data_IF_100685405764
#
_entry.id   IF_100685405764
#
_cell.length_a   1.000
_cell.length_b   1.000
_cell.length_c   1.000
_cell.angle_alpha   90.00
_cell.angle_beta   90.00
_cell.angle_gamma   90.00
#
_symmetry.space_group_name_H-M   'P 1'
#
loop_
_entity.id
_entity.type
_entity.pdbx_description
1 polymer ?
#
# COMPACT_ATOMS: atom_id res chain seq x y z
N UNK A 1 24.18 -26.72 3.06
CA UNK A 1 24.40 -25.73 3.61
C UNK A 1 24.58 -24.36 3.12
N UNK A 2 23.93 -23.58 3.08
CA UNK A 2 23.93 -22.28 2.07
C UNK A 2 25.22 -22.01 1.68
N UNK A 3 25.23 -21.53 0.37
CA UNK A 3 26.61 -21.44 -0.40
C UNK A 3 26.89 -20.35 0.03
N UNK A 4 28.48 -20.00 0.17
CA UNK A 4 28.93 -18.77 0.11
C UNK A 4 28.08 -17.95 -0.86
N UNK A 5 27.75 -17.89 -1.88
CA UNK A 5 27.06 -16.99 -2.65
C UNK A 5 25.69 -16.88 -1.71
N UNK A 6 25.11 -17.58 -1.00
CA UNK A 6 23.88 -17.24 -0.46
C UNK A 6 24.52 -15.95 0.88
N UNK A 7 25.68 -16.42 1.44
CA UNK A 7 26.29 -15.14 2.81
C UNK A 7 26.77 -13.91 1.36
N UNK A 8 27.01 -13.92 0.88
CA UNK A 8 27.56 -12.86 -0.32
C UNK A 8 25.36 -11.86 -0.52
N UNK A 9 25.02 -12.43 -0.95
CA UNK A 9 23.79 -11.98 -1.39
C UNK A 9 22.49 -11.45 -0.23
N UNK A 10 22.94 -12.02 1.01
CA UNK A 10 22.16 -11.44 2.05
C UNK A 10 23.04 -10.00 2.28
N UNK A 11 24.72 -10.30 2.64
CA UNK A 11 25.29 -9.39 2.82
C UNK A 11 25.15 -8.06 1.67
N UNK A 12 24.68 -8.43 0.44
CA UNK A 12 24.16 -7.38 -0.30
C UNK A 12 22.73 -6.57 -0.04
N UNK A 13 21.91 -7.64 0.68
CA UNK A 13 20.61 -6.61 1.43
C UNK A 13 20.93 -6.13 2.58
N UNK A 14 22.16 -6.25 3.05
CA UNK A 14 22.46 -5.57 4.26
C UNK A 14 23.34 -4.22 3.99
N UNK A 15 23.64 -4.22 2.85
CA UNK A 15 24.42 -3.01 2.49
C UNK A 15 23.67 -1.99 1.18
N UNK A 16 22.11 -2.45 1.05
CA UNK A 16 21.67 -1.92 0.39
C UNK A 16 21.30 -0.39 1.01
N UNK A 17 21.46 0.88 0.07
CA UNK A 17 21.65 1.86 0.62
C UNK A 17 20.18 2.40 2.05
N UNK A 18 18.70 1.63 1.42
CA UNK A 18 17.51 1.88 1.48
C UNK A 18 17.71 1.10 3.04
N UNK A 19 18.48 -0.23 2.96
CA UNK A 19 18.63 -1.37 4.38
C UNK A 19 19.09 -0.15 5.12
N UNK A 20 20.39 0.51 5.01
CA UNK A 20 21.08 1.16 5.79
C UNK A 20 20.62 2.70 6.31
N UNK A 21 19.59 2.74 6.02
CA UNK A 21 18.50 4.19 6.08
C UNK A 21 17.64 3.64 7.37
N UNK A 22 16.95 2.57 7.02
CA UNK A 22 16.28 1.69 7.78
C UNK A 22 16.65 1.74 9.08
N UNK A 23 17.94 1.19 9.13
CA UNK A 23 18.72 0.83 10.38
C UNK A 23 19.01 1.82 11.07
N UNK A 24 19.36 2.86 10.36
CA UNK A 24 19.76 3.99 10.99
C UNK A 24 18.46 4.62 11.28
N UNK A 25 17.50 4.46 11.01
CA UNK A 25 16.42 4.89 11.41
C UNK A 25 15.33 4.49 12.51
N UNK A 26 15.66 3.39 13.06
CA UNK A 26 15.35 1.96 13.89
C UNK A 26 16.15 2.80 15.23
N UNK A 27 17.58 2.63 14.84
CA UNK A 27 18.77 3.09 16.13
C UNK A 27 18.30 4.51 16.40
N UNK A 28 17.64 5.63 15.52
CA UNK A 28 17.75 6.76 16.14
C UNK A 28 17.26 6.95 17.51
N UNK A 29 17.54 7.89 17.86
CA UNK A 29 16.54 8.30 18.83
C UNK A 29 15.33 9.19 18.81
N UNK A 30 14.32 8.39 19.36
CA UNK A 30 13.08 9.01 19.30
C UNK A 30 12.30 8.58 20.92
N UNK A 31 11.72 9.96 21.36
CA UNK A 31 11.19 10.25 22.84
C UNK A 31 9.87 9.04 23.06
N UNK A 32 9.19 8.38 21.78
CA UNK A 32 7.96 8.11 22.41
C UNK A 32 8.84 6.74 22.33
N UNK A 33 9.86 5.97 21.49
CA UNK A 33 10.29 4.81 22.53
C UNK A 33 11.24 4.89 23.42
N UNK A 34 11.61 5.83 23.58
CA UNK A 34 12.89 5.86 25.13
C UNK A 34 11.72 5.77 26.37
N UNK A 35 10.50 6.61 25.99
CA UNK A 35 9.05 6.39 27.01
C UNK A 35 8.29 5.23 26.99
N UNK A 36 8.57 4.47 25.80
CA UNK A 36 7.57 3.22 25.70
C UNK A 36 5.87 3.30 25.81
N UNK A 37 6.06 4.73 24.95
CA UNK A 37 5.07 5.44 24.63
C UNK A 37 4.19 4.74 23.23
N UNK A 38 4.46 3.99 22.16
CA UNK A 38 4.09 3.87 21.18
C UNK A 38 2.77 3.34 21.29
N UNK A 39 2.70 2.39 22.07
CA UNK A 39 1.17 1.93 22.01
C UNK A 39 0.57 2.55 23.20
N UNK A 40 1.03 4.04 23.60
CA UNK A 40 -0.08 4.25 24.93
C UNK A 40 -1.03 5.27 24.27
N UNK A 41 -2.72 5.07 24.02
CA UNK A 41 -3.69 5.93 23.27
C UNK A 41 -3.42 7.51 23.93
N UNK A 42 -3.33 7.30 25.20
CA UNK A 42 -3.76 8.83 25.59
C UNK A 42 -2.06 10.09 25.09
N UNK A 43 -1.23 9.24 25.29
CA UNK A 43 0.15 9.93 24.82
C UNK A 43 -0.20 10.21 23.17
N UNK A 44 -0.93 9.71 22.38
CA UNK A 44 -1.30 9.77 21.45
C UNK A 44 -2.09 11.17 21.15
N UNK A 45 -3.20 10.79 21.81
CA UNK A 45 -4.26 11.88 22.06
C UNK A 45 -3.78 13.32 22.33
N UNK A 46 -2.80 13.18 23.24
CA UNK A 46 -2.49 14.65 23.92
C UNK A 46 -1.87 15.17 23.35
N UNK A 47 -0.72 14.03 22.25
CA UNK A 47 0.24 14.89 21.19
C UNK A 47 -0.83 15.26 20.14
N UNK A 48 -1.88 14.64 19.65
CA UNK A 48 -2.90 15.36 18.31
C UNK A 48 -3.51 16.31 18.70
N UNK A 49 -4.03 16.28 20.20
CA UNK A 49 -4.38 17.83 20.34
C UNK A 49 -3.68 18.92 20.40
N UNK A 50 -2.63 18.51 20.63
CA UNK A 50 -1.29 19.71 20.22
C UNK A 50 -1.26 20.11 18.99
N UNK A 51 -0.69 19.19 18.26
CA UNK A 51 -1.30 19.79 16.97
C UNK A 51 -2.34 20.09 16.42
N UNK A 52 -3.56 20.20 16.58
CA UNK A 52 -4.62 20.38 16.32
C UNK A 52 -5.30 21.95 17.03
N UNK A 53 -4.21 22.73 17.92
CA UNK A 53 -4.81 23.56 18.55
C UNK A 53 -3.19 24.91 17.31
N UNK A 54 -3.86 25.70 16.90
CA UNK A 54 -3.10 26.53 15.79
C UNK A 54 -1.76 27.43 16.84
N UNK A 55 -2.38 27.59 18.14
CA UNK A 55 -1.84 28.36 19.06
C UNK A 55 -0.33 27.92 20.07
N UNK A 56 -0.94 26.75 20.36
CA UNK A 56 0.45 25.89 20.39
C UNK A 56 1.76 26.20 19.86
N UNK A 57 2.86 25.71 20.58
CA UNK A 57 4.46 26.21 20.21
C UNK A 57 4.65 24.67 19.47
N UNK A 58 4.47 24.18 18.39
CA UNK A 58 4.22 23.01 17.79
C UNK A 58 5.07 23.72 16.46
N UNK A 59 4.89 24.81 15.83
CA UNK A 59 5.37 25.62 14.66
C UNK A 59 4.73 25.41 13.35
N UNK A 60 3.90 25.04 13.57
CA UNK A 60 3.06 24.47 12.22
C UNK A 60 1.97 25.18 11.89
N UNK A 61 1.16 26.44 12.67
CA UNK A 61 0.03 27.68 12.17
C UNK A 61 -0.91 26.54 12.26
N UNK A 62 -1.95 26.96 11.33
CA UNK A 62 -3.52 26.26 11.24
C UNK A 62 -3.22 24.86 10.19
N UNK A 63 -1.43 24.63 9.37
CA UNK A 63 -1.81 24.10 8.69
C UNK A 63 -2.47 22.73 8.59
N UNK A 64 -1.71 22.14 9.72
CA UNK A 64 -1.74 20.33 10.49
C UNK A 64 -3.46 20.40 10.74
N UNK A 65 -4.23 21.43 11.17
CA UNK A 65 -5.35 21.66 11.53
C UNK A 65 -6.28 21.30 9.79
N UNK A 66 -5.83 22.47 9.27
CA UNK A 66 -6.50 22.63 7.96
C UNK A 66 -6.83 20.83 7.20
N UNK A 67 -5.04 20.22 6.94
CA UNK A 67 -4.87 18.97 6.53
C UNK A 67 -5.93 17.26 6.99
N UNK A 68 -6.18 17.95 8.39
CA UNK A 68 -6.74 17.08 9.35
C UNK A 68 -8.57 17.42 9.06
N UNK A 69 -8.82 18.37 9.34
CA UNK A 69 -10.33 18.91 8.66
C UNK A 69 -10.59 18.47 7.24
N UNK A 70 -10.03 18.41 6.26
CA UNK A 70 -9.54 18.11 5.54
C UNK A 70 -10.36 16.69 5.42
N UNK A 71 -9.47 16.21 5.57
CA UNK A 71 -9.22 14.44 5.42
C UNK A 71 -10.66 13.79 6.31
N UNK A 72 -11.37 14.76 7.34
CA UNK A 72 -12.03 14.37 8.28
C UNK A 72 -13.66 14.31 7.34
N UNK A 73 -13.59 15.74 6.63
CA UNK A 73 -14.92 16.18 6.25
C UNK A 73 -14.91 15.44 5.03
N UNK A 74 -13.84 14.61 4.40
CA UNK A 74 -13.57 14.09 3.23
C UNK A 74 -14.19 12.68 3.52
N UNK A 75 -13.70 12.28 4.53
CA UNK A 75 -14.38 10.78 5.33
C UNK A 75 -16.00 10.93 5.27
N UNK A 76 -16.26 12.40 6.06
CA UNK A 76 -17.79 12.40 6.45
C UNK A 76 -18.71 12.51 4.66
N UNK A 77 -18.10 12.91 3.52
CA UNK A 77 -18.72 13.24 2.55
C UNK A 77 -19.39 14.46 2.88
N UNK A 78 -19.39 15.20 3.99
CA UNK A 78 -20.07 16.75 4.01
C UNK A 78 -18.62 17.85 4.73
N UNK A 79 -18.66 18.92 3.76
CA UNK A 79 -17.47 19.86 4.20
C UNK A 79 -17.72 21.13 4.61
N UNK A 80 -19.14 20.91 4.85
CA UNK A 80 -19.46 21.94 5.65
C UNK A 80 -18.82 22.74 6.68
N UNK A 81 -18.57 21.76 7.96
CA UNK A 81 -17.26 21.97 8.65
C UNK A 81 -15.99 22.62 8.27
N UNK A 82 -14.87 22.16 7.05
CA UNK A 82 -13.84 22.68 6.69
C UNK A 82 -14.03 24.20 6.26
N UNK A 83 -15.28 24.48 4.93
CA UNK A 83 -15.63 25.91 4.76
C UNK A 83 -15.94 26.75 5.90
N UNK A 84 -16.62 26.49 6.81
CA UNK A 84 -17.13 27.39 8.02
C UNK A 84 -15.73 27.97 8.45
N UNK A 85 -14.80 26.46 8.87
CA UNK A 85 -13.37 26.83 9.37
C UNK A 85 -12.23 28.05 8.13
N UNK A 86 -12.52 27.82 7.19
CA UNK A 86 -11.90 29.09 6.25
C UNK A 86 -12.46 30.22 5.55
N UNK A 87 -14.00 29.81 6.12
CA UNK A 87 -14.35 31.60 5.83
C UNK A 87 -14.61 31.96 7.44
N UNK A 88 -14.14 31.74 8.20
CA UNK A 88 -14.15 32.53 9.67
C UNK A 88 -13.10 32.93 9.52
N UNK A 89 -13.19 34.41 9.23
CA UNK A 89 -12.19 35.71 9.52
C UNK A 89 -11.13 36.03 10.88
N UNK A 90 -12.31 35.07 12.14
CA UNK A 90 -11.84 35.78 13.18
C UNK A 90 -11.38 34.47 14.41
N UNK A 91 -11.28 33.36 13.48
CA UNK A 91 -11.52 31.89 14.41
C UNK A 91 -10.81 31.56 15.34
N UNK A 92 -10.99 32.10 16.21
CA UNK A 92 -10.93 31.46 17.58
C UNK A 92 -11.03 29.78 18.03
N UNK A 93 -9.87 28.90 17.32
CA UNK A 93 -10.35 27.67 17.60
C UNK A 93 -10.00 27.11 18.97
N UNK A 94 -10.55 26.64 19.20
CA UNK A 94 -10.31 25.97 21.15
C UNK A 94 -10.23 24.31 21.40
N UNK A 95 -9.23 23.76 21.61
CA UNK A 95 -8.94 22.60 21.69
C UNK A 95 -8.99 22.51 22.80
N UNK A 96 -9.74 21.01 23.36
CA UNK A 96 -10.07 20.32 24.85
C UNK A 96 -9.70 19.13 24.45
N UNK A 97 -8.61 18.50 25.35
CA UNK A 97 -8.00 17.23 25.29
C UNK A 97 -8.65 16.79 26.51
N UNK A 98 -8.69 15.04 27.09
CA UNK A 98 -9.28 14.77 27.66
C UNK A 98 -11.10 15.18 28.45
N UNK A 99 -11.84 15.61 27.82
CA UNK A 99 -12.62 16.30 27.78
C UNK A 99 -13.56 15.26 28.44
N UNK A 100 -13.43 15.62 30.16
CA UNK A 100 -14.63 14.88 31.13
C UNK A 100 -16.13 15.59 30.69
N UNK A 101 -17.25 14.59 30.73
CA UNK A 101 -18.54 15.31 30.41
C UNK A 101 -18.62 15.80 31.16
N UNK A 102 -18.74 15.88 32.62
CA UNK A 102 -19.61 16.64 33.57
C UNK A 102 -18.57 18.17 33.19
N UNK A 103 -17.55 18.26 32.93
CA UNK A 103 -17.40 20.12 32.39
C UNK A 103 -18.51 20.97 31.39
N UNK A 104 -18.80 20.17 30.83
CA UNK A 104 -20.03 20.04 29.23
C UNK A 104 -21.30 20.69 30.59
N UNK A 105 -21.65 22.02 30.71
CA UNK A 105 -23.12 22.47 31.09
C UNK A 105 -23.45 23.13 30.46
N UNK A 106 -24.50 23.49 29.91
CA UNK A 106 -25.33 23.57 29.34
C UNK A 106 -24.80 24.30 27.65
N UNK A 107 -24.54 25.62 27.49
CA UNK A 107 -23.84 26.10 26.90
C UNK A 107 -22.69 26.51 26.70
N UNK A 108 -22.01 26.07 27.78
CA UNK A 108 -20.40 26.43 28.72
C UNK A 108 -19.23 25.28 28.50
N UNK A 109 -18.37 24.94 27.70
CA UNK A 109 -17.25 23.85 28.18
C UNK A 109 -16.50 24.87 29.65
N UNK A 110 -16.91 24.36 31.20
CA UNK A 110 -16.09 24.92 32.07
C UNK A 110 -14.48 24.78 31.80
N UNK A 111 -14.07 25.79 32.35
CA UNK A 111 -12.35 25.49 32.09
C UNK A 111 -11.80 24.98 33.38
N UNK A 112 -10.28 24.55 32.61
CA UNK A 112 -9.90 23.90 34.35
C UNK A 112 -9.23 24.64 35.49
N UNK A 113 -9.64 26.06 35.57
CA UNK A 113 -9.37 27.16 36.52
C UNK A 113 -9.89 27.15 37.80
N UNK A 114 -10.99 26.26 37.87
CA UNK A 114 -11.87 25.83 39.33
C UNK A 114 -11.14 24.40 40.18
N UNK A 115 -10.14 24.96 40.92
CA UNK A 115 -10.23 24.03 41.93
C UNK A 115 -9.49 23.21 42.21
N UNK A 116 -8.08 22.48 42.13
CA UNK A 116 -7.38 22.05 43.14
C UNK A 116 -7.72 22.20 44.95
N UNK A 117 -9.16 22.20 44.96
CA UNK A 117 -9.99 22.16 46.18
C UNK A 117 -9.78 20.25 45.94
N UNK A 118 -8.85 19.81 47.16
CA UNK A 118 -9.10 18.98 47.32
C UNK A 118 -10.27 18.22 47.28
N UNK A 119 -10.62 17.43 46.04
CA UNK A 119 -12.27 16.61 46.43
C UNK A 119 -11.42 15.17 47.05
N UNK A 120 -11.52 15.45 48.13
CA UNK A 120 -11.62 13.93 49.28
C UNK A 120 -12.07 13.02 48.49
N UNK A 121 -11.54 12.16 48.17
CA UNK A 121 -11.43 10.93 47.83
C UNK A 121 -13.21 10.06 48.19
N UNK A 122 -14.31 10.29 47.84
CA UNK A 122 -15.33 9.93 48.24
C UNK A 122 -15.78 9.05 46.60
N UNK A 123 -15.74 7.70 47.44
CA UNK A 123 -15.79 6.26 46.75
C UNK A 123 -17.03 5.99 46.04
N UNK A 124 -17.83 7.72 45.61
CA UNK A 124 -19.10 7.46 44.88
C UNK A 124 -19.15 7.89 43.42
N UNK A 125 -17.83 8.35 42.74
CA UNK A 125 -17.74 8.96 41.68
C UNK A 125 -18.21 7.91 40.24
N UNK A 126 -19.33 8.15 40.27
CA UNK A 126 -20.61 6.87 39.36
C UNK A 126 -19.60 6.40 38.07
N UNK A 127 -19.76 5.73 37.50
CA UNK A 127 -19.40 5.49 35.97
C UNK A 127 -19.69 6.52 34.85
N UNK A 128 -20.68 7.17 35.23
CA UNK A 128 -20.94 8.20 34.32
C UNK A 128 -19.73 9.46 34.29
N UNK A 129 -19.33 9.68 36.01
CA UNK A 129 -18.46 10.96 36.25
C UNK A 129 -17.06 10.70 34.93
N UNK A 130 -16.86 9.09 35.01
CA UNK A 130 -15.46 9.35 34.80
C UNK A 130 -14.94 8.89 33.36
N UNK A 131 -16.15 9.50 32.31
CA UNK A 131 -16.57 9.15 30.87
C UNK A 131 -15.87 10.66 30.53
N UNK A 132 -14.85 10.67 29.66
CA UNK A 132 -14.25 11.49 28.60
C UNK A 132 -14.63 11.74 27.30
N UNK A 133 -14.38 12.89 26.04
CA UNK A 133 -13.98 12.45 25.07
C UNK A 133 -12.29 13.21 24.87
N UNK A 134 -11.85 12.60 23.82
CA UNK A 134 -10.21 12.09 24.13
C UNK A 134 -9.79 13.61 23.31
N UNK A 135 -10.72 14.21 22.09
CA UNK A 135 -10.27 15.59 21.84
C UNK A 135 -11.79 16.00 21.10
N UNK A 136 -11.94 17.62 21.91
CA UNK A 136 -13.28 18.33 21.35
C UNK A 136 -12.38 19.52 20.67
N UNK A 137 -12.16 20.05 19.76
CA UNK A 137 -12.32 20.79 18.70
C UNK A 137 -13.59 21.85 18.65
N UNK A 138 -13.32 23.25 18.61
CA UNK A 138 -14.86 24.08 18.57
C UNK A 138 -14.24 25.23 18.07
N UNK A 139 -14.99 26.15 16.81
CA UNK A 139 -14.61 27.24 16.06
C UNK A 139 -16.22 27.77 16.14
N UNK A 140 -16.42 29.00 15.24
CA UNK A 140 -17.96 29.71 15.22
C UNK A 140 -18.57 28.94 14.31
N UNK A 141 -19.29 28.42 14.76
CA UNK A 141 -20.78 27.77 14.79
C UNK A 141 -20.41 26.03 14.07
N UNK A 142 -19.08 25.44 14.50
CA UNK A 142 -18.86 24.29 13.98
C UNK A 142 -18.42 23.52 15.55
N UNK A 143 -17.78 22.16 15.34
CA UNK A 143 -17.06 21.31 16.49
C UNK A 143 -16.87 20.06 15.85
N UNK A 144 -15.54 19.66 16.39
CA UNK A 144 -15.12 17.95 15.92
C UNK A 144 -14.85 17.58 17.28
N UNK A 145 -15.28 16.39 17.23
CA UNK A 145 -15.46 15.37 18.56
C UNK A 145 -14.74 14.63 18.01
N UNK A 146 -13.29 13.88 18.82
CA UNK A 146 -12.89 12.58 17.83
C UNK A 146 -12.09 11.61 19.17
N UNK A 147 -12.75 10.93 19.15
CA UNK A 147 -12.41 9.41 19.89
C UNK A 147 -11.12 8.76 19.33
N UNK A 148 -10.11 8.47 19.57
CA UNK A 148 -8.58 7.86 19.24
C UNK A 148 -8.76 6.55 19.96
N UNK A 149 -8.41 5.98 18.94
CA UNK A 149 -7.77 4.25 19.00
C UNK A 149 -6.63 3.47 18.39
N UNK A 150 -6.08 3.25 19.11
CA UNK A 150 -4.55 2.05 18.70
C UNK A 150 -4.59 0.83 18.93
N UNK A 151 -5.57 0.22 20.06
CA UNK A 151 -5.38 -0.77 19.88
C UNK A 151 -6.87 -1.51 19.66
N UNK A 152 -7.42 -2.59 19.99
CA UNK A 152 -8.53 -3.10 20.24
C UNK A 152 -10.13 -1.89 20.17
N UNK A 153 -11.09 -1.93 19.65
CA UNK A 153 -12.18 -0.79 19.72
C UNK A 153 -12.80 -1.17 21.08
N UNK A 154 -13.54 -0.12 21.76
CA UNK A 154 -14.28 0.19 23.00
C UNK A 154 -15.60 -0.37 22.30
N UNK A 155 -16.12 -0.83 23.65
CA UNK A 155 -17.70 -0.99 23.68
C UNK A 155 -18.96 0.14 22.86
N UNK A 156 -19.91 0.08 22.07
CA UNK A 156 -20.70 0.56 21.66
C UNK A 156 -21.73 1.52 22.38
N UNK A 157 -21.97 1.17 23.80
CA UNK A 157 -22.59 1.61 24.86
C UNK A 157 -21.49 3.08 25.55
N UNK A 158 -20.60 3.01 25.18
CA UNK A 158 -19.98 4.42 25.78
C UNK A 158 -19.55 5.38 24.78
N UNK A 159 -19.72 4.75 23.37
CA UNK A 159 -20.22 5.93 22.56
C UNK A 159 -21.60 6.50 21.99
N UNK A 160 -22.43 6.18 22.54
CA UNK A 160 -23.88 6.65 22.39
C UNK A 160 -23.78 7.79 24.02
N UNK A 161 -23.49 7.63 24.79
CA UNK A 161 -23.44 8.78 25.73
C UNK A 161 -22.91 9.95 25.53
N UNK A 162 -21.74 9.72 25.22
CA UNK A 162 -20.88 10.71 24.50
C UNK A 162 -21.64 11.48 23.46
N UNK A 163 -22.28 10.62 22.25
CA UNK A 163 -23.07 11.54 21.25
C UNK A 163 -24.09 12.58 21.93
N UNK A 164 -24.81 11.96 22.71
CA UNK A 164 -26.36 12.44 23.24
C UNK A 164 -25.61 13.90 23.66
N UNK A 165 -24.49 13.74 25.02
CA UNK A 165 -23.92 14.99 25.53
C UNK A 165 -23.20 15.97 24.77
N UNK A 166 -22.53 15.88 23.66
CA UNK A 166 -21.78 16.73 22.73
C UNK A 166 -22.69 16.97 22.11
N UNK A 167 -23.69 16.30 21.50
CA UNK A 167 -24.99 16.88 20.24
C UNK A 167 -25.78 17.82 21.02
N UNK A 168 -26.22 17.49 22.16
CA UNK A 168 -26.90 18.93 22.80
C UNK A 168 -26.26 19.80 23.44
N UNK A 169 -25.13 20.07 23.26
CA UNK A 169 -24.15 21.02 23.44
C UNK A 169 -24.10 21.95 22.44
N UNK A 170 -23.68 21.14 21.27
CA UNK A 170 -23.57 21.80 19.71
C UNK A 170 -24.64 22.40 19.67
N UNK A 171 -25.95 21.67 19.24
CA UNK A 171 -27.25 21.73 19.43
C UNK A 171 -27.43 23.20 20.04
N UNK A 172 -27.49 23.57 21.32
CA UNK A 172 -27.76 24.66 22.43
C UNK A 172 -26.81 26.24 21.58
N UNK A 173 -25.55 25.26 21.31
CA UNK A 173 -24.70 26.57 20.57
C UNK A 173 -24.66 26.47 19.31
N UNK A 174 -25.55 25.96 18.48
CA UNK A 174 -25.58 26.47 17.20
C UNK A 174 -25.00 25.67 15.99
N UNK A 175 -24.11 24.85 16.80
CA UNK A 175 -22.73 24.36 16.13
C UNK A 175 -22.83 22.92 15.12
N UNK A 176 -22.24 23.18 14.02
CA UNK A 176 -22.37 21.88 13.23
C UNK A 176 -21.67 20.50 13.93
N UNK A 177 -21.66 19.92 14.11
CA UNK A 177 -20.78 18.67 15.36
C UNK A 177 -20.46 17.96 14.11
N UNK A 178 -19.34 17.41 14.05
CA UNK A 178 -18.87 16.01 13.59
C UNK A 178 -18.33 15.11 15.04
N UNK A 179 -18.67 13.96 15.12
CA UNK A 179 -18.21 13.08 15.46
C UNK A 179 -16.75 11.88 14.94
N UNK A 180 -15.88 12.18 15.09
CA UNK A 180 -15.01 11.02 14.59
C UNK A 180 -14.68 10.15 15.31
N UNK A 181 -14.30 8.77 14.84
CA UNK A 181 -13.54 7.78 15.60
C UNK A 181 -12.77 7.22 14.79
N UNK A 182 -11.29 7.54 15.04
CA UNK A 182 -9.74 7.51 14.77
C UNK A 182 -9.24 6.29 14.82
N UNK A 183 -9.04 5.79 14.05
CA UNK A 183 -8.64 3.77 13.81
C UNK A 183 -7.36 3.96 13.17
N UNK A 184 -6.19 2.89 13.77
CA UNK A 184 -4.92 2.41 12.81
C UNK A 184 -5.38 1.97 12.00
N UNK A 185 -6.16 1.06 11.86
CA UNK A 185 -6.52 0.21 10.79
C UNK A 185 -8.30 0.41 9.69
N UNK A 186 -8.21 -0.12 8.82
CA UNK A 186 -9.98 -0.22 7.87
C UNK A 186 -10.40 -0.64 8.60
N UNK A 187 -10.76 -0.56 9.49
CA UNK A 187 -11.77 -1.26 10.57
C UNK A 187 -13.24 -0.77 10.44
N UNK A 188 -14.32 -1.11 8.95
CA UNK A 188 -15.75 -0.94 9.30
C UNK A 188 -16.32 -1.00 10.48
N UNK A 189 -16.30 0.03 10.94
CA UNK A 189 -17.15 0.05 12.36
C UNK A 189 -18.71 1.32 11.84
N UNK A 190 -19.70 0.24 11.70
CA UNK A 190 -21.08 0.78 11.74
C UNK A 190 -21.21 1.10 12.95
N UNK A 191 -20.62 2.36 13.53
CA UNK A 191 -21.57 3.43 14.29
C UNK A 191 -21.63 4.55 14.14
N UNK A 192 -23.71 4.33 14.83
CA UNK A 192 -24.16 5.53 14.14
C UNK A 192 -24.12 6.82 14.56
N UNK A 193 -23.72 7.63 13.41
CA UNK A 193 -23.26 8.98 13.57
C UNK A 193 -21.60 9.03 13.93
N UNK A 194 -20.87 8.30 13.51
CA UNK A 194 -19.73 8.51 14.10
C UNK A 194 -19.46 8.37 12.53
N UNK A 195 -18.10 9.29 12.73
CA UNK A 195 -17.43 9.16 10.76
C UNK A 195 -15.95 8.23 11.16
N UNK A 196 -15.99 7.11 10.45
CA UNK A 196 -14.43 6.48 10.53
C UNK A 196 -13.65 7.00 9.90
N UNK A 197 -12.59 7.68 10.91
CA UNK A 197 -11.07 8.47 10.04
C UNK A 197 -10.03 7.50 10.10
N UNK A 198 -9.17 7.57 9.55
CA UNK A 198 -7.87 6.43 9.95
C UNK A 198 -6.51 7.39 10.49
N UNK A 199 -5.56 7.09 11.47
CA UNK A 199 -4.81 7.67 12.25
C UNK A 199 -3.88 7.96 10.67
N UNK A 200 -3.27 7.27 9.53
CA UNK A 200 -2.70 7.00 7.99
C UNK A 200 -3.17 8.62 7.21
N UNK A 201 -4.51 8.53 7.47
CA UNK A 201 -4.94 9.51 6.71
C UNK A 201 -5.47 10.69 7.27
N UNK A 202 -5.68 10.91 8.26
CA UNK A 202 -6.50 12.24 9.18
C UNK A 202 -5.35 12.91 9.82
N UNK A 203 -4.24 11.89 10.23
CA UNK A 203 -3.05 12.81 11.19
C UNK A 203 -2.22 12.41 10.47
N UNK A 204 -1.15 10.95 10.09
CA UNK A 204 0.28 11.22 9.30
C UNK A 204 -0.14 11.66 8.26
N UNK A 205 -0.30 12.13 7.15
CA UNK A 205 -0.37 12.56 5.83
C UNK A 205 -0.32 13.87 6.52
N UNK A 206 -1.72 14.85 6.95
CA UNK A 206 -0.97 15.98 6.97
C UNK A 206 0.35 16.60 7.63
N UNK A 207 0.70 15.93 8.37
CA UNK A 207 1.73 15.58 9.26
C UNK A 207 3.02 16.05 8.09
N UNK A 208 3.02 14.66 7.50
CA UNK A 208 3.99 14.20 6.31
C UNK A 208 4.21 15.56 5.18
N UNK A 209 3.17 16.47 5.19
CA UNK A 209 2.69 17.04 4.19
C UNK A 209 3.23 18.66 4.31
N UNK A 210 3.28 18.89 5.89
CA UNK A 210 3.36 20.15 6.68
C UNK A 210 5.33 19.78 6.71
N UNK A 211 5.70 19.16 6.85
CA UNK A 211 7.26 18.61 7.42
C UNK A 211 7.88 18.72 6.08
N UNK A 212 7.48 18.40 5.23
CA UNK A 212 8.29 18.34 3.71
C UNK A 212 7.95 19.63 3.08
N UNK A 213 7.08 20.54 3.13
CA UNK A 213 6.93 21.29 2.65
C UNK A 213 8.16 22.80 3.65
N UNK A 214 8.21 22.31 5.00
CA UNK A 214 9.21 23.10 6.48
C UNK A 214 10.43 22.81 5.52
N UNK A 215 10.86 21.64 5.36
CA UNK A 215 12.52 21.83 4.84
C UNK A 215 12.81 22.47 3.63
N UNK A 216 11.94 23.35 2.78
CA UNK A 216 11.99 23.94 1.78
C UNK A 216 11.81 25.72 2.11
N UNK A 217 11.10 26.25 3.42
CA UNK A 217 10.97 27.52 3.70
C UNK A 217 11.50 27.37 5.22
N UNK A 218 12.08 26.76 6.01
CA UNK A 218 12.41 27.11 6.99
C UNK A 218 11.80 28.12 7.99
N UNK A 219 10.92 27.52 8.62
CA UNK A 219 9.86 27.95 9.60
C UNK A 219 9.60 27.40 10.79
N UNK A 220 9.78 25.92 10.80
CA UNK A 220 10.22 24.96 12.29
C UNK A 220 11.41 25.39 12.74
N UNK A 221 11.44 25.45 13.75
CA UNK A 221 12.69 24.98 14.55
C UNK A 221 13.30 23.37 15.13
N UNK A 222 14.51 23.14 15.05
CA UNK A 222 15.35 21.90 15.06
C UNK A 222 14.60 21.36 16.13
N UNK A 223 14.35 21.72 17.15
CA UNK A 223 13.75 20.91 18.11
C UNK A 223 12.02 20.34 17.90
N UNK A 224 11.60 21.04 17.48
CA UNK A 224 10.07 20.91 16.91
C UNK A 224 9.92 20.23 15.88
N UNK A 225 10.86 20.41 14.60
CA UNK A 225 11.18 19.40 13.43
C UNK A 225 11.57 17.58 13.97
N UNK A 226 12.45 17.88 14.65
CA UNK A 226 13.01 16.41 15.29
C UNK A 226 12.33 15.77 16.07
N UNK A 227 11.60 16.28 17.34
CA UNK A 227 10.06 15.71 17.74
C UNK A 227 8.76 15.11 16.34
N UNK A 228 8.45 16.11 15.91
CA UNK A 228 7.81 16.10 14.95
C UNK A 228 7.94 14.91 13.85
N UNK A 229 9.13 14.87 13.18
CA UNK A 229 9.94 13.68 12.76
C UNK A 229 10.12 12.58 13.52
N UNK A 230 10.36 12.55 14.79
CA UNK A 230 9.90 11.46 15.68
C UNK A 230 8.58 10.56 15.70
N UNK A 231 7.78 11.71 16.02
CA UNK A 231 5.92 11.31 15.93
C UNK A 231 5.86 10.57 14.95
N UNK A 232 5.96 11.11 13.52
CA UNK A 232 5.93 10.51 12.12
C UNK A 232 6.22 9.34 12.03
N UNK A 233 7.17 8.69 12.56
CA UNK A 233 8.01 8.09 12.52
C UNK A 233 7.31 6.81 13.12
N UNK A 234 6.42 6.76 14.06
CA UNK A 234 6.02 6.31 15.44
C UNK A 234 4.36 5.70 14.59
N UNK A 235 3.76 6.82 13.90
CA UNK A 235 2.27 6.86 13.63
C UNK A 235 3.20 6.07 12.34
N UNK A 236 4.20 5.99 11.21
CA UNK A 236 4.11 5.29 10.02
C UNK A 236 5.03 3.66 10.68
N UNK A 237 4.79 3.28 11.33
CA UNK A 237 4.79 1.90 12.13
C UNK A 237 3.53 1.40 12.55
N UNK A 238 2.66 2.23 13.57
CA UNK A 238 1.19 1.84 14.08
C UNK A 238 0.04 1.87 12.76
N UNK A 239 0.05 2.73 11.95
CA UNK A 239 -1.13 3.12 11.51
C UNK A 239 -1.14 2.17 10.26
N UNK A 240 -0.29 1.60 9.51
CA UNK A 240 -0.11 0.64 8.44
C UNK A 240 0.41 1.87 7.27
N UNK A 241 0.48 2.95 7.27
CA UNK A 241 0.52 3.92 6.37
C UNK A 241 1.32 3.60 5.39
N UNK A 242 0.88 2.98 3.98
CA UNK A 242 0.88 2.44 2.19
C UNK A 242 1.84 4.04 2.30
N UNK A 243 1.61 5.08 2.30
CA UNK A 243 2.69 5.89 1.60
C UNK A 243 3.78 6.07 2.67
N UNK A 244 3.79 5.64 3.47
CA UNK A 244 5.05 5.40 5.00
C UNK A 244 6.21 5.76 3.86
N UNK A 245 7.28 6.37 4.38
CA UNK A 245 9.10 6.01 3.78
C UNK A 245 9.16 4.87 4.52
N UNK A 246 8.81 4.07 5.48
CA UNK A 246 9.06 2.82 5.90
C UNK A 246 8.75 1.56 5.42
N UNK A 247 7.36 1.67 5.05
CA UNK A 247 6.83 0.44 4.41
C UNK A 247 7.24 0.55 2.52
N UNK A 248 7.65 2.14 2.11
CA UNK A 248 7.77 2.31 0.13
C UNK A 248 9.48 1.31 0.45
N UNK A 249 10.12 2.16 1.75
CA UNK A 249 11.66 1.26 1.74
C UNK A 249 11.34 0.38 1.49
N UNK A 250 10.94 -0.66 2.42
CA UNK A 250 11.22 -1.86 3.01
C UNK A 250 10.51 -2.88 1.12
N UNK A 251 9.45 -2.28 0.91
CA UNK A 251 8.93 -2.93 -0.52
C UNK A 251 10.05 -2.98 -1.04
N UNK A 252 10.43 -1.73 -1.57
CA UNK A 252 11.45 -1.36 -2.63
C UNK A 252 12.57 -2.18 -2.42
N UNK A 253 13.24 -2.37 -1.37
CA UNK A 253 14.59 -3.13 -0.91
C UNK A 253 13.76 -4.46 -0.92
N UNK A 254 12.55 -5.40 -0.37
CA UNK A 254 12.01 -6.44 -0.37
C UNK A 254 12.09 -6.60 -2.05
N UNK A 255 11.80 -6.27 -3.26
CA UNK A 255 11.72 -6.08 -4.63
C UNK A 255 12.87 -6.43 -5.51
N UNK A 256 14.51 -5.55 -4.90
CA UNK A 256 15.11 -5.38 -5.57
C UNK A 256 16.18 -6.55 -4.89
N UNK A 257 15.92 -7.53 -3.91
CA UNK A 257 16.55 -8.35 -2.76
C UNK A 257 16.36 -9.39 -3.14
N UNK A 258 14.55 -9.49 -3.70
CA UNK A 258 14.12 -10.86 -3.95
C UNK A 258 14.52 -12.29 -3.86
N UNK A 259 15.33 -12.29 -4.47
CA UNK A 259 16.50 -13.85 -4.80
C UNK A 259 16.81 -14.11 -3.16
N UNK A 260 17.66 -12.92 -2.97
CA UNK A 260 18.31 -13.34 -1.54
C UNK A 260 17.41 -13.52 -0.63
N UNK A 261 16.75 -13.01 -0.40
CA UNK A 261 15.36 -12.94 0.82
C UNK A 261 14.57 -14.12 0.75
N UNK A 262 14.28 -14.88 -0.63
CA UNK A 262 13.62 -15.96 -0.82
C UNK A 262 14.85 -17.24 -0.05
N UNK A 263 15.93 -17.44 -0.71
CA UNK A 263 16.88 -18.08 -0.14
C UNK A 263 16.63 -17.98 1.35
N UNK A 264 16.91 -16.91 2.06
CA UNK A 264 17.03 -16.65 3.64
C UNK A 264 15.54 -17.59 4.14
N UNK A 265 14.39 -17.27 3.65
CA UNK A 265 12.93 -17.76 3.97
C UNK A 265 13.01 -18.83 4.10
N UNK A 266 13.64 -19.82 2.64
CA UNK A 266 13.78 -21.06 2.74
C UNK A 266 14.64 -21.89 4.11
N UNK A 267 15.37 -21.15 3.86
CA UNK A 267 16.84 -21.65 5.05
C UNK A 267 16.48 -21.86 6.43
N UNK A 268 15.30 -20.79 6.54
CA UNK A 268 14.58 -20.85 7.82
C UNK A 268 13.58 -21.45 8.12
N UNK A 269 12.79 -22.13 7.06
CA UNK A 269 11.66 -22.81 7.30
C UNK A 269 12.16 -24.20 7.18
N UNK A 270 13.28 -24.69 6.08
CA UNK A 270 13.71 -25.83 6.34
C UNK A 270 15.09 -25.91 7.54
N UNK A 271 15.54 -25.40 8.26
CA UNK A 271 16.37 -25.35 9.47
C UNK A 271 15.20 -25.60 11.00
N UNK A 272 13.58 -25.49 10.56
CA UNK A 272 13.19 -25.19 11.63
C UNK A 272 13.07 -26.95 11.85
N UNK A 273 12.99 -27.53 11.50
CA UNK A 273 13.61 -29.44 11.90
C UNK A 273 14.51 -29.83 12.59
N UNK A 274 14.29 -30.52 13.31
CA UNK A 274 15.50 -30.70 14.37
C UNK A 274 16.96 -31.59 13.57
N UNK A 275 18.07 -30.79 14.23
CA UNK A 275 19.33 -30.81 13.50
C UNK A 275 19.77 -29.72 12.72
N UNK A 276 19.37 -28.32 12.60
CA UNK A 276 20.27 -26.93 12.60
C UNK A 276 21.55 -27.08 13.01
N UNK A 277 22.92 -27.28 12.56
CA UNK A 277 23.99 -27.24 12.86
C UNK A 277 24.55 -26.07 13.38
N UNK A 278 24.73 -25.50 14.70
CA UNK A 278 24.68 -24.22 15.37
C UNK A 278 25.42 -23.71 15.12
N UNK A 279 26.15 -23.61 13.56
CA UNK A 279 27.41 -22.71 12.98
C UNK A 279 27.26 -22.48 11.92
N UNK A 280 26.52 -21.72 11.34
CA UNK A 280 26.29 -21.41 10.39
C UNK A 280 26.36 -19.95 10.12
N UNK A 281 27.45 -19.42 9.44
CA UNK A 281 27.40 -17.60 9.48
C UNK A 281 26.13 -17.03 9.43
N UNK A 282 25.54 -17.94 8.78
CA UNK A 282 24.13 -16.80 8.14
C UNK A 282 23.38 -16.72 9.53
N UNK A 283 23.24 -16.89 10.01
CA UNK A 283 22.01 -17.67 12.03
C UNK A 283 23.10 -16.60 12.43
N UNK A 284 24.52 -15.80 12.39
CA UNK A 284 24.86 -14.97 13.03
C UNK A 284 24.69 -13.28 12.29
N UNK A 285 24.79 -13.38 10.88
CA UNK A 285 23.91 -12.24 10.02
C UNK A 285 22.62 -11.80 10.77
N UNK A 286 21.48 -12.96 10.46
CA UNK A 286 20.61 -13.39 10.55
C UNK A 286 19.70 -12.34 11.95
N UNK A 287 20.58 -13.26 12.91
CA UNK A 287 19.99 -12.71 14.63
C UNK A 287 20.26 -11.00 14.53
N UNK A 288 21.36 -10.94 13.85
CA UNK A 288 21.62 -8.96 13.88
C UNK A 288 21.24 -8.66 13.63
N UNK A 289 20.81 -8.80 12.61
CA UNK A 289 19.65 -7.63 11.38
C UNK A 289 18.10 -8.18 11.61
N UNK A 290 17.70 -9.20 12.83
CA UNK A 290 16.17 -9.56 12.87
C UNK A 290 15.01 -8.75 12.19
N UNK A 291 15.72 -8.01 13.43
CA UNK A 291 14.35 -6.77 13.23
C UNK A 291 14.20 -6.03 11.49
N UNK A 292 15.30 -5.79 10.91
CA UNK A 292 14.88 -5.72 9.65
C UNK A 292 14.45 -7.36 8.41
N UNK A 293 15.08 -8.37 8.61
CA UNK A 293 15.18 -8.73 8.06
C UNK A 293 13.81 -9.96 7.78
N UNK A 294 13.13 -10.14 9.22
CA UNK A 294 11.67 -10.30 9.63
C UNK A 294 11.13 -9.34 8.91
N UNK A 295 11.04 -8.20 8.63
CA UNK A 295 9.95 -7.51 7.94
C UNK A 295 10.15 -7.67 6.48
N UNK A 296 11.04 -7.20 6.25
CA UNK A 296 11.36 -7.77 4.35
C UNK A 296 11.17 -8.80 4.56
N UNK A 297 10.91 -10.26 5.19
CA UNK A 297 10.46 -12.09 4.58
C UNK A 297 9.06 -11.49 4.75
N UNK A 298 8.54 -11.01 5.17
CA UNK A 298 6.30 -10.76 5.05
C UNK A 298 6.53 -9.97 3.95
N UNK A 299 7.39 -9.49 3.43
CA UNK A 299 7.17 -9.21 2.15
C UNK A 299 7.27 -9.99 0.58
N UNK A 300 7.34 -11.01 0.94
CA UNK A 300 8.15 -12.54 0.30
C UNK A 300 6.95 -13.57 -0.03
N UNK A 301 6.11 -13.37 -0.87
CA UNK A 301 5.51 -14.81 -0.70
C UNK A 301 5.94 -15.48 -1.44
N UNK A 302 5.86 -16.69 -0.42
CA UNK A 302 6.25 -17.81 -1.29
C UNK A 302 5.50 -18.76 -2.36
N UNK A 303 4.34 -18.96 -2.29
CA UNK A 303 3.16 -19.33 -2.92
C UNK A 303 3.46 -18.81 -4.57
N UNK A 304 3.98 -17.34 -4.48
CA UNK A 304 4.05 -17.17 -6.03
C UNK A 304 5.52 -17.47 -6.50
N UNK A 305 6.52 -17.66 -6.16
CA UNK A 305 7.92 -18.24 -6.25
C UNK A 305 7.75 -20.02 -6.94
N UNK A 306 7.12 -20.44 -6.07
CA UNK A 306 6.29 -21.96 -6.30
C UNK A 306 5.53 -22.01 -7.95
N UNK A 307 4.38 -20.92 -8.19
CA UNK A 307 3.84 -20.86 -9.47
C UNK A 307 4.94 -20.33 -10.72
N UNK A 308 5.64 -20.12 -10.30
CA UNK A 308 7.11 -19.03 -11.51
C UNK A 308 7.52 -20.58 -11.76
N UNK A 309 8.45 -21.36 -10.63
CA UNK A 309 8.94 -22.40 -10.97
C UNK A 309 8.28 -23.28 -12.06
N UNK A 310 6.78 -23.57 -11.71
CA UNK A 310 5.67 -24.41 -12.13
C UNK A 310 6.06 -23.98 -14.04
N UNK A 311 5.60 -22.46 -13.67
CA UNK A 311 5.62 -21.96 -15.20
C UNK A 311 7.00 -22.35 -16.25
N UNK A 312 7.82 -21.61 -15.34
CA UNK A 312 9.38 -22.02 -16.20
C UNK A 312 9.42 -23.49 -16.85
N UNK A 313 9.18 -24.64 -15.92
CA UNK A 313 9.07 -25.87 -16.06
C UNK A 313 7.90 -26.72 -17.00
N UNK A 314 7.05 -25.56 -17.11
CA UNK A 314 5.83 -26.15 -18.15
C UNK A 314 6.32 -25.52 -19.60
N UNK A 315 6.77 -24.25 -19.52
CA UNK A 315 7.15 -23.62 -20.48
C UNK A 315 8.68 -24.61 -21.43
N UNK A 316 9.57 -25.39 -20.52
CA UNK A 316 10.45 -26.27 -21.15
C UNK A 316 10.07 -27.30 -21.75
N UNK A 317 9.31 -27.55 -20.80
CA UNK A 317 8.59 -29.13 -21.50
C UNK A 317 7.89 -29.53 -22.51
N UNK A 318 7.33 -28.34 -22.51
CA UNK A 318 6.54 -28.11 -24.04
C UNK A 318 7.18 -27.47 -25.23
N UNK A 319 8.51 -27.50 -25.25
CA UNK A 319 9.32 -26.94 -25.57
C UNK A 319 9.17 -25.44 -26.73
N UNK A 320 9.03 -24.68 -25.94
CA UNK A 320 8.55 -23.20 -25.96
C UNK A 320 10.05 -22.57 -26.11
N UNK A 321 10.29 -21.40 -26.39
CA UNK A 321 11.12 -20.85 -26.54
C UNK A 321 11.23 -19.46 -25.40
N UNK A 322 11.62 -19.51 -24.74
CA UNK A 322 11.70 -18.37 -23.46
C UNK A 322 12.20 -17.00 -24.18
N UNK A 323 11.36 -15.76 -24.56
CA UNK A 323 12.19 -14.63 -24.89
C UNK A 323 12.11 -13.68 -23.76
N UNK A 324 11.97 -13.41 -22.56
CA UNK A 324 11.92 -12.68 -21.40
C UNK A 324 11.50 -13.36 -19.92
N UNK A 325 12.54 -13.77 -19.07
CA UNK A 325 12.75 -14.50 -18.27
C UNK A 325 12.28 -13.81 -16.79
N UNK A 326 11.33 -13.42 -16.17
CA UNK A 326 11.31 -13.13 -14.69
C UNK A 326 10.10 -13.62 -13.92
N UNK A 327 10.31 -13.70 -12.71
CA UNK A 327 9.84 -14.33 -12.13
C UNK A 327 7.87 -13.60 -11.70
N UNK A 328 7.83 -12.02 -12.67
CA UNK A 328 6.60 -11.45 -12.27
C UNK A 328 5.96 -11.91 -13.71
N UNK A 329 6.52 -11.85 -14.44
CA UNK A 329 6.27 -11.55 -15.96
C UNK A 329 6.88 -12.35 -16.94
N UNK A 330 6.84 -13.60 -17.97
CA UNK A 330 7.44 -14.19 -18.39
C UNK A 330 6.74 -14.32 -19.98
N UNK A 331 8.12 -14.19 -21.08
CA UNK A 331 7.22 -14.23 -22.27
C UNK A 331 8.12 -15.49 -23.08
N UNK A 332 6.84 -15.90 -24.20
CA UNK A 332 7.79 -16.99 -24.89
C UNK A 332 7.23 -17.09 -25.97
N UNK A 333 7.49 -17.94 -26.99
CA UNK A 333 7.50 -18.01 -28.53
C UNK A 333 7.35 -19.39 -28.45
N UNK A 334 6.58 -20.11 -30.06
CA UNK A 334 6.66 -21.31 -30.30
C UNK A 334 8.15 -21.21 -30.86
N UNK A 335 8.89 -22.98 -31.13
CA UNK A 335 10.03 -22.73 -31.10
C UNK A 335 9.98 -22.97 -32.56
N UNK A 336 9.23 -23.02 -33.25
CA UNK A 336 9.10 -23.14 -35.10
C UNK A 336 8.83 -21.34 -35.66
N UNK A 337 8.70 -20.68 -35.04
CA UNK A 337 7.65 -19.68 -35.41
C UNK A 337 8.89 -18.59 -35.97
N UNK A 338 10.04 -18.19 -35.51
CA UNK A 338 11.20 -17.40 -36.02
C UNK A 338 11.55 -17.86 -37.40
N UNK A 339 11.41 -19.45 -37.58
CA UNK A 339 11.96 -19.70 -39.08
C UNK A 339 10.91 -20.02 -39.86
N UNK A 340 9.67 -20.39 -39.30
CA UNK A 340 8.25 -20.17 -40.71
C UNK A 340 8.07 -18.92 -40.30
N UNK A 341 8.15 -17.61 -39.48
CA UNK A 341 7.30 -15.94 -39.94
C UNK A 341 8.71 -15.87 -39.24
N UNK A 342 9.73 -15.42 -40.23
CA UNK A 342 11.03 -14.89 -39.97
C UNK A 342 10.69 -13.43 -39.78
N UNK A 343 9.56 -12.70 -40.23
CA UNK A 343 8.94 -11.22 -40.26
C UNK A 343 8.48 -10.98 -38.87
N UNK A 344 8.55 -11.63 -37.84
CA UNK A 344 7.44 -11.14 -36.65
C UNK A 344 8.46 -11.38 -35.69
N UNK A 345 9.65 -11.35 -36.30
CA UNK A 345 11.19 -11.20 -35.06
C UNK A 345 12.05 -10.19 -35.46
N UNK A 346 12.65 -9.76 -35.29
CA UNK A 346 13.85 -8.28 -35.11
C UNK A 346 14.74 -9.32 -35.42
N UNK A 347 15.64 -8.91 -36.67
CA UNK A 347 16.54 -9.62 -37.49
C UNK A 347 17.79 -8.88 -36.63
N UNK A 348 17.58 -7.50 -36.28
CA UNK A 348 18.90 -7.36 -35.37
C UNK A 348 18.73 -7.38 -34.09
N UNK A 349 17.53 -8.16 -33.17
CA UNK A 349 17.93 -9.14 -32.07
C UNK A 349 16.94 -10.35 -32.11
N UNK A 350 17.02 -11.64 -32.37
CA UNK A 350 16.07 -12.75 -31.91
C UNK A 350 15.44 -12.82 -30.95
N UNK A 351 15.39 -11.97 -29.97
CA UNK A 351 14.67 -12.08 -28.51
C UNK A 351 13.27 -10.82 -28.32
N UNK A 352 13.08 -10.54 -29.97
CA UNK A 352 12.30 -9.05 -29.64
C UNK A 352 11.06 -9.60 -30.39
N UNK A 353 10.21 -10.55 -30.73
CA UNK A 353 9.46 -11.09 -31.34
C UNK A 353 8.11 -9.90 -31.05
N UNK A 354 7.38 -9.67 -32.09
CA UNK A 354 6.35 -9.19 -32.60
C UNK A 354 4.90 -9.73 -32.32
N UNK A 355 4.84 -11.05 -32.30
CA UNK A 355 3.96 -11.93 -31.59
C UNK A 355 4.79 -12.62 -31.12
N UNK A 356 4.06 -12.42 -29.64
CA UNK A 356 4.39 -13.65 -28.76
C UNK A 356 3.44 -14.26 -27.68
N UNK A 357 3.70 -15.22 -26.82
CA UNK A 357 2.83 -15.21 -25.12
C UNK A 357 4.02 -14.38 -24.22
N UNK A 358 2.54 -14.31 -23.17
CA UNK A 358 3.16 -13.82 -22.15
C UNK A 358 1.96 -14.72 -20.60
N UNK A 359 3.22 -15.03 -20.11
CA UNK A 359 2.14 -15.50 -18.32
C UNK A 359 2.45 -13.77 -17.54
N UNK A 360 1.94 -13.77 -17.15
CA UNK A 360 1.57 -12.86 -15.70
C UNK A 360 1.52 -13.85 -14.31
N UNK A 361 2.12 -13.71 -13.75
CA UNK A 361 2.43 -14.40 -12.57
C UNK A 361 2.31 -12.91 -10.92
N UNK A 362 0.74 -12.62 -10.56
CA UNK A 362 0.94 -11.61 -9.92
C UNK A 362 0.61 -12.32 -8.46
N UNK A 363 1.23 -11.41 -7.79
CA UNK A 363 1.24 -12.31 -6.30
C UNK A 363 -0.05 -11.80 -5.83
N UNK A 364 -0.77 -10.73 -6.18
CA UNK A 364 -2.57 -10.91 -5.44
C UNK A 364 -3.53 -11.05 -6.15
N UNK A 365 -3.00 -12.04 -7.41
CA UNK A 365 -4.08 -13.24 -7.35
C UNK A 365 -3.54 -14.92 -7.59
N UNK A 366 -3.07 -15.35 -5.93
CA UNK A 366 -2.58 -16.53 -6.12
C UNK A 366 -3.16 -17.65 -6.50
N UNK A 367 -4.39 -17.57 -6.83
CA UNK A 367 -4.83 -18.83 -7.20
C UNK A 367 -5.33 -19.15 -8.76
N UNK A 368 -4.48 -17.86 -9.55
CA UNK A 368 -4.45 -17.86 -10.93
C UNK A 368 -3.47 -17.38 -11.59
N UNK A 369 -2.89 -17.60 -12.80
CA UNK A 369 -2.07 -17.10 -13.79
C UNK A 369 -2.66 -16.66 -15.05
N UNK A 370 -2.11 -15.13 -15.40
CA UNK A 370 -3.11 -14.78 -16.80
C UNK A 370 -1.67 -15.26 -18.10
N UNK A 371 -2.71 -15.75 -18.99
CA UNK A 371 -1.78 -16.37 -20.18
C UNK A 371 -2.04 -15.29 -21.57
N UNK A 372 -1.92 -14.85 -22.20
CA UNK A 372 -2.10 -14.07 -22.91
C UNK A 372 -1.38 -14.24 -24.29
N UNK A 373 -1.84 -14.08 -25.53
CA UNK A 373 -0.87 -13.88 -26.66
C UNK A 373 -1.08 -12.48 -26.97
N UNK A 374 0.46 -11.67 -27.00
CA UNK A 374 0.83 -10.51 -27.28
C UNK A 374 1.03 -9.94 -28.42
N UNK A 375 0.39 -8.40 -29.42
CA UNK A 375 0.77 -8.42 -30.34
C UNK A 375 1.28 -6.78 -30.17
N UNK A 376 2.79 -6.49 -30.48
CA UNK A 376 3.10 -5.10 -29.98
C UNK A 376 3.74 -4.48 -30.70
N UNK A 377 3.48 -3.23 -31.35
CA UNK A 377 3.74 -2.08 -31.58
C UNK A 377 5.44 -1.70 -30.47
N UNK A 378 6.55 -1.32 -31.12
CA UNK A 378 7.70 -1.27 -30.21
C UNK A 378 7.74 0.58 -30.78
N UNK A 379 8.43 1.27 -29.77
CA UNK A 379 8.65 2.50 -30.00
C UNK A 379 9.55 2.99 -31.45
N UNK A 380 8.50 3.45 -32.37
CA UNK A 380 8.62 3.41 -33.75
C UNK A 380 10.02 4.21 -34.30
N UNK A 381 10.84 5.24 -33.36
CA UNK A 381 11.65 5.83 -33.28
C UNK A 381 13.09 5.36 -33.24
N UNK A 382 13.43 3.95 -32.43
CA UNK A 382 14.45 3.18 -32.56
C UNK A 382 15.06 2.11 -33.39
N UNK A 383 14.25 2.47 -34.27
CA UNK A 383 14.15 0.80 -35.83
C UNK A 383 13.99 1.44 -36.77
N UNK A 384 14.14 2.90 -37.18
CA UNK A 384 13.42 3.59 -38.45
C UNK A 384 14.21 3.34 -39.77
N UNK A 385 15.68 2.41 -39.68
CA UNK A 385 16.33 2.06 -40.81
C UNK A 385 16.43 0.35 -40.86
N UNK A 386 15.10 -0.17 -40.63
CA UNK A 386 15.49 -1.93 -40.55
C UNK A 386 14.58 -1.67 -41.97
N UNK A 387 15.03 -3.37 -42.08
CA UNK A 387 14.41 -3.80 -43.75
C UNK A 387 13.17 -4.09 -43.83
N UNK A 388 12.53 -4.76 -42.55
CA UNK A 388 11.43 -5.51 -42.63
C UNK A 388 10.21 -4.81 -41.63
N UNK A 389 10.70 -3.06 -41.43
CA UNK A 389 10.06 -2.52 -40.46
C UNK A 389 8.73 -2.11 -41.03
N UNK A 390 8.14 -1.85 -42.30
CA UNK A 390 6.90 -1.44 -43.04
C UNK A 390 5.94 -2.77 -42.73
N UNK A 391 6.84 -3.48 -43.22
CA UNK A 391 6.06 -5.06 -43.03
C UNK A 391 5.40 -5.63 -41.52
N UNK A 392 6.20 -5.48 -40.46
CA UNK A 392 6.08 -5.81 -39.37
C UNK A 392 5.02 -4.83 -38.88
N UNK A 393 5.11 -3.21 -39.08
CA UNK A 393 4.21 -1.89 -38.82
C UNK A 393 2.97 -2.22 -39.11
N UNK A 394 2.54 -2.67 -40.93
CA UNK A 394 2.09 -3.25 -41.53
C UNK A 394 1.00 -4.33 -40.61
N UNK A 395 2.01 -5.11 -40.43
CA UNK A 395 1.08 -6.73 -39.71
C UNK A 395 0.20 -6.33 -38.63
N UNK A 396 1.25 -5.61 -37.29
CA UNK A 396 0.41 -5.31 -36.49
C UNK A 396 -0.44 -4.23 -36.32
N UNK A 397 -0.76 -3.13 -37.14
CA UNK A 397 -1.44 -2.40 -37.53
C UNK A 397 -2.86 -3.07 -37.96
N UNK A 398 -2.91 -4.20 -38.69
CA UNK A 398 -4.13 -4.61 -39.09
C UNK A 398 -4.45 -6.03 -37.79
N UNK A 399 -3.32 -6.48 -37.28
CA UNK A 399 -4.07 -7.58 -36.57
C UNK A 399 -4.79 -6.83 -35.08
N UNK A 400 -4.39 -5.47 -34.88
CA UNK A 400 -4.54 -4.32 -33.99
C UNK A 400 -6.18 -3.95 -34.32
N UNK A 401 -6.76 -3.78 -35.56
CA UNK A 401 -7.42 -3.10 -36.41
C UNK A 401 -9.03 -3.83 -35.66
N UNK A 402 -9.90 -2.63 -35.06
CA UNK A 402 -10.78 -3.05 -34.32
C UNK A 402 -12.14 -3.67 -35.33
N UNK A 403 -12.01 -3.08 -36.81
CA UNK A 403 -13.17 -3.71 -37.64
C UNK A 403 -12.81 -5.39 -38.26
N UNK A 404 -11.36 -5.77 -37.81
CA UNK A 404 -10.89 -6.91 -37.68
C UNK A 404 -11.65 -8.59 -36.74
N UNK A 405 -11.74 -7.80 -35.24
CA UNK A 405 -12.27 -8.65 -34.47
C UNK A 405 -13.19 -9.72 -35.15
N UNK A 406 -14.26 -9.71 -35.91
CA UNK A 406 -14.47 -10.71 -36.62
C UNK A 406 -13.99 -12.45 -37.49
N UNK A 407 -12.20 -11.31 -37.73
CA UNK A 407 -11.53 -12.70 -38.29
C UNK A 407 -11.06 -13.70 -36.96
N UNK A 408 -10.96 -13.21 -35.90
CA UNK A 408 -10.65 -13.88 -34.96
C UNK A 408 -11.42 -14.24 -33.52
N UNK A 409 -13.01 -14.44 -34.52
CA UNK A 409 -13.61 -15.06 -33.02
C UNK A 409 -13.86 -15.43 -31.83
N UNK A 410 -12.90 -16.69 -31.37
CA UNK A 410 -12.81 -16.88 -30.97
C UNK A 410 -11.32 -17.16 -29.92
N UNK A 411 -10.53 -16.08 -30.46
CA UNK A 411 -9.63 -15.96 -29.76
C UNK A 411 -9.83 -14.76 -28.37
N UNK A 412 -11.17 -14.54 -28.27
CA UNK A 412 -11.20 -12.87 -28.11
C UNK A 412 -12.14 -13.00 -27.04
N UNK A 413 -12.84 -12.92 -25.79
CA UNK A 413 -13.62 -12.51 -25.07
C UNK A 413 -13.90 -12.89 -23.75
N UNK A 414 -14.07 -12.21 -22.80
CA UNK A 414 -15.15 -10.98 -22.57
C UNK A 414 -14.64 -10.00 -21.21
N UNK A 415 -15.11 -8.36 -21.52
CA UNK A 415 -15.80 -7.52 -20.59
C UNK A 415 -14.92 -6.79 -20.08
N UNK A 416 -15.07 -5.46 -21.22
CA UNK A 416 -14.85 -4.36 -20.55
C UNK A 416 -13.52 -3.48 -19.10
N UNK A 417 -12.61 -2.74 -19.22
CA UNK A 417 -12.70 -1.85 -19.94
C UNK A 417 -11.41 -0.50 -19.49
N UNK A 418 -11.34 0.76 -20.15
CA UNK A 418 -10.52 1.69 -19.86
C UNK A 418 -9.62 1.66 -21.50
N UNK A 419 -8.90 3.38 -21.89
CA UNK A 419 -8.78 3.10 -23.14
C UNK A 419 -7.14 4.06 -23.43
N UNK A 420 -6.03 3.31 -23.97
CA UNK A 420 -5.09 4.18 -25.06
C UNK A 420 -4.49 3.24 -26.05
N UNK A 421 -4.46 2.13 -26.18
CA UNK A 421 -5.20 1.31 -27.26
C UNK A 421 -6.35 0.65 -27.57
N UNK A 422 -7.11 0.17 -28.91
CA UNK A 422 -8.32 -0.32 -28.86
C UNK A 422 -8.11 -1.40 -27.54
N UNK A 423 -8.64 -0.98 -26.71
CA UNK A 423 -8.78 -1.77 -25.46
C UNK A 423 -9.70 -3.82 -25.85
N UNK A 424 -10.66 -3.30 -26.53
CA UNK A 424 -11.43 -5.37 -27.32
C UNK A 424 -9.59 -5.88 -28.09
N UNK A 425 -8.98 -5.09 -28.89
CA UNK A 425 -8.27 -5.70 -29.06
C UNK A 425 -7.13 -6.30 -28.28
N UNK A 426 -6.67 -5.50 -27.13
CA UNK A 426 -6.07 -5.81 -25.58
C UNK A 426 -6.82 -7.14 -24.90
N UNK A 427 -7.81 -6.65 -24.65
CA UNK A 427 -8.64 -7.78 -23.74
C UNK A 427 -9.08 -9.17 -24.31
N UNK A 428 -9.06 -9.37 -25.43
CA UNK A 428 -9.37 -9.90 -25.70
C UNK A 428 -8.71 -11.43 -25.74
N UNK A 429 -7.42 -11.88 -25.65
CA UNK A 429 -6.84 -13.29 -25.53
C UNK A 429 -6.37 -13.17 -24.75
N UNK A 430 -6.66 -13.32 -23.36
CA UNK A 430 -6.32 -13.82 -22.38
C UNK A 430 -7.07 -14.78 -21.38
N UNK A 431 -6.21 -15.99 -20.91
CA UNK A 431 -6.90 -16.96 -20.27
C UNK A 431 -6.19 -16.85 -18.83
N UNK A 432 -7.35 -16.97 -17.92
CA UNK A 432 -6.37 -17.22 -16.79
C UNK A 432 -6.32 -18.56 -16.69
N UNK A 433 -5.30 -19.27 -16.01
CA UNK A 433 -5.55 -20.55 -15.91
C UNK A 433 -5.15 -20.92 -14.29
N UNK A 434 -6.10 -21.85 -14.20
CA UNK A 434 -5.97 -22.13 -12.31
C UNK A 434 -4.50 -22.85 -11.79
N UNK A 435 -4.40 -22.00 -11.02
CA UNK A 435 -3.03 -22.52 -10.18
C UNK A 435 -3.34 -22.65 -8.61
N UNK A 436 -3.16 -23.89 -8.06
CA UNK A 436 -3.82 -24.11 -6.69
C UNK A 436 -2.35 -24.34 -6.52
N UNK A 437 -2.03 -23.15 -5.23
CA UNK A 437 -0.39 -23.07 -4.49
C UNK A 437 -0.39 -24.42 -3.07
N UNK A 438 -1.73 -24.73 -2.96
CA UNK A 438 -1.58 -25.64 -2.18
C UNK A 438 -1.17 -27.33 -2.29
N UNK A 439 -1.67 -27.28 -3.52
CA UNK A 439 -1.50 -28.53 -4.23
C UNK A 439 -0.66 -28.51 -5.84
N UNK A 440 0.17 -27.93 -6.23
CA UNK A 440 0.76 -27.91 -7.33
C UNK A 440 0.52 -29.11 -8.37
N UNK A 441 -0.09 -28.61 -9.27
CA UNK A 441 -0.99 -29.32 -10.59
C UNK A 441 0.11 -29.01 -11.73
N UNK A 442 1.63 -29.24 -11.61
CA UNK A 442 2.05 -29.26 -13.06
C UNK A 442 1.66 -29.35 -14.17
N UNK A 443 1.45 -30.72 -14.17
CA UNK A 443 0.93 -31.08 -15.54
C UNK A 443 -0.69 -30.56 -15.66
N UNK A 444 -1.48 -30.52 -14.89
CA UNK A 444 -2.59 -29.65 -15.22
C UNK A 444 -2.33 -28.40 -15.94
N UNK A 445 -1.80 -27.71 -15.07
CA UNK A 445 -1.33 -26.63 -15.98
C UNK A 445 -0.34 -26.48 -16.76
N UNK A 446 0.93 -27.19 -17.38
CA UNK A 446 0.75 -27.52 -18.60
C UNK A 446 -0.11 -27.83 -20.14
N UNK A 447 -0.71 -28.43 -19.68
CA UNK A 447 -2.19 -28.95 -20.29
C UNK A 447 -3.01 -28.05 -20.43
N UNK A 448 -3.50 -26.85 -19.97
CA UNK A 448 -4.09 -25.80 -20.07
C UNK A 448 -3.49 -24.88 -21.45
N UNK A 449 -1.85 -24.79 -20.73
CA UNK A 449 -0.78 -23.64 -21.51
C UNK A 449 -0.63 -24.29 -22.85
N UNK A 450 -0.82 -25.13 -23.08
CA UNK A 450 -0.55 -26.27 -24.18
C UNK A 450 -1.60 -25.71 -25.47
N UNK A 451 -2.96 -26.55 -24.24
CA UNK A 451 -4.31 -26.00 -25.55
C UNK A 451 -4.38 -24.74 -25.79
N UNK A 452 -3.97 -23.31 -24.93
CA UNK A 452 -4.16 -22.54 -24.90
C UNK A 452 -3.03 -21.92 -25.92
N UNK A 453 -2.09 -22.37 -26.70
CA UNK A 453 -0.85 -22.04 -26.98
C UNK A 453 -1.40 -22.65 -28.72
N UNK A 454 -1.75 -23.89 -28.71
CA UNK A 454 -2.70 -24.69 -29.98
C UNK A 454 -3.50 -23.88 -30.45
N UNK A 455 -4.67 -23.56 -29.76
CA UNK A 455 -5.46 -22.85 -30.46
C UNK A 455 -5.36 -21.47 -30.26
N UNK A 456 -4.75 -21.10 -29.94
CA UNK A 456 -4.65 -19.39 -30.73
C UNK A 456 -3.35 -19.68 -31.87
N UNK A 457 -2.45 -20.11 -31.42
CA UNK A 457 -1.62 -20.64 -32.71
C UNK A 457 -2.38 -20.61 -33.89
N UNK A 458 -3.44 -21.74 -34.18
CA UNK A 458 -3.99 -22.25 -35.12
C UNK A 458 -5.11 -21.02 -35.92
N UNK A 459 -4.92 -20.02 -34.96
CA UNK A 459 -5.90 -19.04 -35.65
C UNK A 459 -5.31 -17.55 -36.18
N UNK A 460 -3.78 -17.73 -35.61
CA UNK A 460 -3.14 -16.25 -35.95
C UNK A 460 -1.93 -16.77 -36.99
N UNK A 461 -1.89 -18.32 -37.12
CA UNK A 461 -1.02 -18.81 -38.46
C UNK A 461 -1.06 -18.33 -39.72
N UNK A 462 -2.31 -18.40 -40.09
CA UNK A 462 -2.60 -18.34 -41.52
C UNK A 462 -2.91 -16.82 -42.07
N UNK A 463 -2.53 -15.60 -40.80
CA UNK A 463 -2.68 -14.70 -41.07
C UNK A 463 -0.65 -13.70 -41.22
N UNK A 464 -0.17 -14.69 -40.16
CA UNK A 464 1.39 -14.29 -40.24
C UNK A 464 1.94 -15.14 -41.49
N UNK A 465 1.23 -16.15 -42.13
CA UNK A 465 2.00 -16.71 -43.57
C UNK A 465 1.43 -15.15 -44.46
N UNK A 466 0.65 -14.47 -44.63
CA UNK A 466 0.20 -13.28 -45.43
C UNK A 466 1.52 -12.66 -45.64
N UNK A 467 2.20 -12.60 -44.63
CA UNK A 467 3.84 -11.74 -43.91
C UNK A 467 4.56 -12.55 -44.87
N UNK A 468 5.12 -13.63 -45.06
CA UNK A 468 6.14 -14.68 -45.45
C UNK A 468 6.61 -14.64 -46.57
N UNK A 469 6.16 -13.71 -47.71
CA UNK A 469 6.32 -13.68 -48.60
C UNK A 469 7.24 -11.76 -49.18
#
# INVERSE_FOLDING_TARGET
MPDFADIKSLLDVLHDPLAVALQARWKSFNPFRVLKAEKRELKHTTTLAWLLDPRENHGLGDHFLRGFLKNVCEAAGDHTTLLRYETDNDAIVRVHSELQMRKIKGNRIMPNFDSDAEFDGSANATERDKRRIDVLMEGQGWAVAVEAKIGAGEGDEQLNDYRRTVHGWAEVTGRKLLLVYLTIDEQELERVGWINAQWSTAVAQPLRTVLDASGASAQLGDQQHAFLASYLDILSEIADDENGIVKRHLSELATRHAGALRRLKEVIRTSSGQNAEQHANWIVLYERNKPLLDRLLQDVDLGYELRARMIHEAITSQGFLSVKDDNSYLRFIVADWPERFPKIVEPSDPRLPRVLYEIRNDSKTPQRVFVALQVWHLHEDKYKHEIYREHRVAMVREMQNPQRAVDFPRLFSKNVAKPQLNEKVQSLVSLPIACNIEALDMRHFANELNRFVAKTSKEIEPFLDRFRG
#
